data_IF_249453264063
#
_entry.id   IF_249453264063
#
_cell.length_a   1.000
_cell.length_b   1.000
_cell.length_c   1.000
_cell.angle_alpha   90.00
_cell.angle_beta   90.00
_cell.angle_gamma   90.00
#
_symmetry.space_group_name_H-M   'P 1'
#
loop_
_entity.id
_entity.type
_entity.pdbx_description
1 polymer ?
#
# COMPACT_ATOMS: atom_id res chain seq x y z
N UNK A 1 -24.06 17.19 -26.07
CA UNK A 1 -22.81 16.94 -26.25
C UNK A 1 -22.14 15.83 -25.27
N UNK A 2 -21.57 15.33 -25.53
CA UNK A 2 -20.68 14.08 -24.60
C UNK A 2 -20.12 15.01 -23.26
N UNK A 3 -20.66 14.20 -22.03
CA UNK A 3 -19.63 14.25 -20.99
C UNK A 3 -18.50 14.36 -21.28
N UNK A 4 -17.45 14.97 -20.90
CA UNK A 4 -16.54 14.86 -20.81
C UNK A 4 -16.10 14.00 -19.28
N UNK A 5 -14.95 12.86 -19.31
CA UNK A 5 -14.89 11.80 -18.31
C UNK A 5 -15.75 10.90 -18.16
N UNK A 6 -16.92 10.87 -18.89
CA UNK A 6 -18.19 9.76 -18.89
C UNK A 6 -17.42 8.48 -18.77
N UNK A 7 -18.22 7.74 -17.61
CA UNK A 7 -18.03 5.90 -17.45
C UNK A 7 -18.71 5.65 -18.81
N UNK A 8 -19.22 6.14 -19.57
CA UNK A 8 -19.82 5.62 -20.60
C UNK A 8 -19.06 5.47 -21.92
N UNK A 9 -18.15 6.34 -21.84
CA UNK A 9 -17.58 6.27 -23.29
C UNK A 9 -16.28 6.72 -23.15
N UNK A 10 -15.33 6.42 -24.19
CA UNK A 10 -14.06 6.94 -24.17
C UNK A 10 -13.11 6.48 -23.21
N UNK A 11 -12.19 7.14 -22.47
CA UNK A 11 -11.21 7.23 -21.35
C UNK A 11 -11.86 8.20 -20.55
N UNK A 12 -11.33 7.94 -18.90
CA UNK A 12 -11.89 8.76 -17.87
C UNK A 12 -10.78 9.40 -17.21
N UNK A 13 -10.03 10.46 -16.94
CA UNK A 13 -9.65 11.02 -15.96
C UNK A 13 -10.04 11.06 -14.82
N UNK A 14 -9.61 10.26 -13.26
CA UNK A 14 -10.56 10.03 -12.04
C UNK A 14 -9.36 11.05 -11.03
N UNK A 15 -9.90 11.86 -10.87
CA UNK A 15 -9.42 13.28 -10.20
C UNK A 15 -10.32 13.77 -9.11
N UNK A 16 -11.43 13.22 -8.36
CA UNK A 16 -12.16 13.06 -7.71
C UNK A 16 -11.98 13.33 -6.34
N UNK A 17 -10.83 11.73 -6.13
CA UNK A 17 -10.13 11.09 -4.79
C UNK A 17 -9.22 12.48 -4.83
N UNK A 18 -8.23 12.80 -5.47
CA UNK A 18 -6.95 13.46 -5.27
C UNK A 18 -7.59 15.42 -5.10
N UNK A 19 -8.05 15.73 -5.74
CA UNK A 19 -8.42 17.18 -5.99
C UNK A 19 -10.06 17.66 -5.39
N UNK A 20 -10.78 16.46 -5.26
CA UNK A 20 -12.26 16.11 -4.94
C UNK A 20 -12.10 16.00 -3.17
N UNK A 21 -11.25 15.33 -2.48
CA UNK A 21 -11.06 14.75 -0.93
C UNK A 21 -12.15 13.84 -1.24
N UNK A 22 -12.61 12.71 -2.17
CA UNK A 22 -13.36 12.13 -2.27
C UNK A 22 -12.72 10.74 -1.08
N UNK A 23 -13.02 10.08 -0.42
CA UNK A 23 -12.65 8.53 0.16
C UNK A 23 -12.14 7.57 -0.86
N UNK A 24 -10.95 6.65 -0.59
CA UNK A 24 -10.37 5.83 -1.70
C UNK A 24 -11.55 5.07 -2.44
N UNK A 25 -12.76 4.89 -1.45
CA UNK A 25 -13.36 3.23 -1.99
C UNK A 25 -14.77 4.15 -3.08
N UNK A 26 -14.28 5.82 -3.42
CA UNK A 26 -15.29 6.36 -4.31
C UNK A 26 -14.74 5.79 -5.65
N UNK A 27 -13.63 5.53 -5.95
CA UNK A 27 -13.45 4.42 -7.23
C UNK A 27 -14.43 3.26 -7.25
N UNK A 28 -14.61 2.39 -6.12
CA UNK A 28 -15.72 1.41 -6.40
C UNK A 28 -16.83 1.52 -6.82
N UNK A 29 -17.05 2.98 -7.05
CA UNK A 29 -18.27 3.82 -7.84
C UNK A 29 -18.20 3.80 -9.04
N UNK A 30 -17.41 3.75 -9.66
CA UNK A 30 -16.57 4.42 -11.02
C UNK A 30 -16.48 2.95 -11.79
N UNK A 31 -17.21 2.81 -13.27
CA UNK A 31 -17.51 2.08 -14.05
C UNK A 31 -16.98 2.29 -15.19
N UNK A 32 -15.69 3.02 -15.11
CA UNK A 32 -15.38 3.46 -16.84
C UNK A 32 -15.03 2.34 -17.63
N UNK A 33 -14.76 2.82 -18.60
CA UNK A 33 -14.04 1.93 -20.09
C UNK A 33 -12.45 1.85 -19.92
N UNK A 34 -12.07 2.87 -19.99
CA UNK A 34 -10.77 2.68 -19.17
C UNK A 34 -10.01 3.86 -18.54
N UNK A 35 -9.69 3.67 -17.67
CA UNK A 35 -9.05 4.71 -16.57
C UNK A 35 -7.76 5.50 -16.81
N UNK A 36 -7.54 6.87 -17.71
CA UNK A 36 -6.48 7.06 -18.32
C UNK A 36 -5.35 7.81 -17.40
N UNK A 37 -6.53 8.45 -16.67
CA UNK A 37 -5.30 9.22 -15.26
C UNK A 37 -6.41 8.97 -13.58
N UNK A 38 -5.79 8.69 -12.95
CA UNK A 38 -5.61 8.66 -11.45
C UNK A 38 -4.90 8.77 -11.15
N UNK A 39 -4.68 9.00 -9.50
CA UNK A 39 -3.32 8.97 -8.58
C UNK A 39 -3.64 9.79 -6.99
N UNK A 40 -2.47 9.74 -6.04
CA UNK A 40 -2.48 10.04 -5.08
C UNK A 40 -1.12 10.63 -5.05
N UNK A 41 -0.99 11.87 -4.06
CA UNK A 41 0.82 12.17 -3.93
C UNK A 41 1.12 11.44 -2.93
N UNK A 42 2.60 11.40 -2.39
CA UNK A 42 3.24 10.79 -1.45
C UNK A 42 4.73 11.40 -1.87
N UNK A 43 5.23 11.58 -0.61
CA UNK A 43 6.49 12.53 -0.25
C UNK A 43 7.43 11.11 -1.24
N UNK A 44 8.75 12.02 -1.55
CA UNK A 44 9.53 10.98 -2.44
C UNK A 44 10.70 10.30 -1.49
N UNK A 45 11.68 9.17 -1.62
CA UNK A 45 12.43 8.82 -0.50
C UNK A 45 12.78 9.61 -0.01
N UNK A 46 13.43 9.22 1.24
CA UNK A 46 14.44 10.29 2.87
C UNK A 46 15.48 10.32 2.04
N UNK A 47 16.34 9.27 1.33
CA UNK A 47 17.70 9.79 0.31
C UNK A 47 17.41 10.81 -0.43
N UNK A 48 16.17 10.56 -1.26
CA UNK A 48 16.11 11.85 -2.51
C UNK A 48 15.63 13.04 -1.61
N UNK A 49 15.24 13.45 -0.44
CA UNK A 49 15.19 14.42 0.06
C UNK A 49 15.80 14.78 0.86
N UNK A 50 16.85 14.07 1.40
CA UNK A 50 18.16 14.36 1.92
C UNK A 50 19.09 14.93 0.72
N UNK A 51 19.12 15.25 -0.82
CA UNK A 51 19.72 15.59 -1.71
C UNK A 51 19.47 17.14 -2.13
N UNK A 52 18.14 17.15 -1.23
CA UNK A 52 17.87 18.95 -1.64
C UNK A 52 17.48 19.75 -0.08
N UNK A 53 17.48 18.79 0.98
CA UNK A 53 16.76 19.65 2.23
C UNK A 53 17.75 19.29 3.70
N UNK A 54 18.09 20.10 4.48
CA UNK A 54 18.73 19.60 4.80
C UNK A 54 18.43 19.12 6.41
N UNK A 55 19.25 18.43 7.49
CA UNK A 55 18.27 17.86 8.79
C UNK A 55 17.19 18.80 9.23
N UNK A 56 17.70 20.08 9.33
CA UNK A 56 16.98 21.05 9.65
C UNK A 56 15.58 21.70 8.59
N UNK A 57 15.20 20.86 7.33
CA UNK A 57 14.64 21.28 7.10
C UNK A 57 13.52 20.07 6.46
N UNK A 58 13.37 18.63 7.71
CA UNK A 58 12.49 17.69 7.72
C UNK A 58 11.66 18.07 8.53
N UNK A 59 10.82 18.81 7.29
CA UNK A 59 9.08 19.13 7.76
C UNK A 59 8.51 19.27 6.26
N UNK A 60 7.09 19.05 6.54
CA UNK A 60 6.09 19.69 5.14
C UNK A 60 6.24 20.81 4.82
N UNK A 61 6.69 21.81 5.96
CA UNK A 61 6.71 23.02 6.12
C UNK A 61 7.47 23.75 5.88
N UNK A 62 8.41 23.16 5.75
CA UNK A 62 10.36 23.95 5.35
C UNK A 62 10.15 24.82 4.07
N UNK A 63 10.93 25.79 4.12
CA UNK A 63 10.78 26.58 2.56
C UNK A 63 11.08 25.75 1.57
N UNK A 64 12.33 24.71 1.68
CA UNK A 64 12.81 23.91 0.74
C UNK A 64 11.23 23.12 0.31
N UNK A 65 11.14 22.11 1.06
CA UNK A 65 10.10 21.15 1.31
C UNK A 65 9.07 21.87 0.27
N UNK A 66 8.42 22.80 0.61
CA UNK A 66 7.05 23.69 -0.17
C UNK A 66 8.03 24.13 -1.39
N UNK A 67 9.15 24.31 -1.41
CA UNK A 67 9.24 24.33 -3.12
C UNK A 67 9.15 23.34 -3.39
N UNK A 68 9.61 22.30 -3.50
CA UNK A 68 9.06 20.68 -3.92
C UNK A 68 8.22 20.20 -3.72
N UNK A 69 6.80 20.84 -3.21
CA UNK A 69 5.74 20.57 -3.80
C UNK A 69 5.06 21.50 -4.63
N UNK A 70 4.17 20.82 -5.77
CA UNK A 70 3.81 21.70 -6.64
C UNK A 70 2.18 21.64 -7.38
N UNK A 71 1.49 20.76 -6.30
CA UNK A 71 0.24 20.69 -5.90
C UNK A 71 -0.27 21.33 -5.09
N UNK A 72 -0.99 22.35 -5.75
CA UNK A 72 -2.38 23.41 -4.79
C UNK A 72 -2.78 22.63 -3.71
N UNK A 73 -2.17 22.89 -2.63
CA UNK A 73 -2.67 22.49 -1.10
C UNK A 73 -2.17 20.60 -0.94
N UNK A 74 -1.41 20.28 -2.07
CA UNK A 74 -1.18 19.28 -1.99
C UNK A 74 -0.42 18.54 -0.55
N UNK A 75 0.20 19.29 0.31
CA UNK A 75 0.36 19.02 1.77
C UNK A 75 -0.66 18.76 2.51
N UNK A 76 -1.39 19.45 2.63
CA UNK A 76 -2.84 19.38 3.60
C UNK A 76 -4.00 18.03 2.70
N UNK A 77 -3.71 18.13 1.37
CA UNK A 77 -4.43 16.83 0.98
C UNK A 77 -3.77 15.23 1.78
N UNK A 78 -2.51 15.37 1.33
CA UNK A 78 -1.99 14.35 2.34
C UNK A 78 -2.04 13.95 3.53
N UNK A 79 -1.66 14.97 4.15
CA UNK A 79 -2.62 14.84 5.80
C UNK A 79 -3.77 14.88 5.57
N UNK A 80 -4.85 14.90 5.19
CA UNK A 80 -6.41 14.67 5.39
C UNK A 80 -6.53 13.09 5.10
N UNK A 81 -5.30 12.66 4.13
CA UNK A 81 -5.76 11.06 3.88
C UNK A 81 -5.12 10.38 4.92
N UNK A 82 -3.94 10.69 5.21
CA UNK A 82 -2.85 10.32 5.99
C UNK A 82 -3.90 10.04 7.68
N UNK A 83 -4.34 11.00 8.35
CA UNK A 83 -5.16 11.39 9.02
C UNK A 83 -6.34 10.56 9.41
N UNK A 84 -6.95 10.03 7.84
CA UNK A 84 -7.89 9.06 8.37
C UNK A 84 -7.81 7.36 8.58
N UNK A 85 -6.50 7.17 7.86
CA UNK A 85 -5.98 5.71 7.55
C UNK A 85 -5.36 5.49 8.72
N UNK A 86 -3.80 6.47 9.24
CA UNK A 86 -3.09 6.05 10.16
C UNK A 86 -2.91 6.94 11.41
N UNK A 87 -2.75 6.70 12.53
CA UNK A 87 -2.20 7.65 13.44
C UNK A 87 -0.70 8.71 13.03
N UNK A 88 -0.85 9.77 13.67
CA UNK A 88 0.21 10.83 13.40
C UNK A 88 1.59 10.08 13.61
N UNK A 89 2.56 10.35 13.03
CA UNK A 89 4.10 9.46 12.84
C UNK A 89 4.54 10.16 13.84
N UNK A 90 5.71 9.97 14.11
CA UNK A 90 6.54 10.41 15.12
C UNK A 90 8.20 11.13 14.47
N UNK A 91 7.90 10.87 13.59
CA UNK A 91 9.36 11.57 12.74
C UNK A 91 9.09 12.15 11.17
N UNK A 92 9.92 12.53 10.62
CA UNK A 92 9.79 12.53 9.56
C UNK A 92 9.85 11.54 8.36
N UNK A 93 10.63 10.37 8.67
CA UNK A 93 11.01 9.40 7.83
C UNK A 93 9.70 8.52 8.07
N UNK A 94 9.18 8.57 9.09
CA UNK A 94 7.73 7.86 9.46
C UNK A 94 6.60 8.52 8.34
N UNK A 95 6.62 9.25 8.18
CA UNK A 95 5.61 10.59 7.38
C UNK A 95 6.22 9.98 6.07
N UNK A 96 7.17 10.01 5.50
CA UNK A 96 7.94 9.67 4.51
C UNK A 96 6.99 8.42 4.03
N UNK A 97 7.36 7.08 4.54
CA UNK A 97 6.62 5.63 4.62
C UNK A 97 4.97 5.48 4.79
N UNK A 98 4.49 6.58 5.74
CA UNK A 98 2.98 6.35 5.45
C UNK A 98 2.74 7.18 4.52
N UNK A 99 2.74 7.96 4.34
CA UNK A 99 2.28 8.84 3.26
C UNK A 99 2.74 7.78 1.44
N UNK A 100 3.97 6.89 1.81
CA UNK A 100 3.78 6.34 0.38
C UNK A 100 3.06 4.95 0.32
N UNK A 101 2.86 4.30 1.74
CA UNK A 101 1.68 3.31 1.71
C UNK A 101 0.37 3.81 1.40
N UNK A 102 -0.29 5.36 1.60
CA UNK A 102 -1.12 5.32 1.89
C UNK A 102 -1.27 5.74 -0.20
N UNK A 103 -0.43 6.32 -0.66
CA UNK A 103 -0.46 6.44 -2.16
C UNK A 103 -0.72 4.56 -2.99
N UNK A 104 -0.49 3.81 -2.36
CA UNK A 104 0.15 2.61 -2.81
C UNK A 104 -1.66 2.14 -2.53
N UNK A 105 -1.78 1.97 -1.15
CA UNK A 105 -3.22 1.52 -1.33
C UNK A 105 -4.41 2.51 -2.11
N UNK A 106 -3.99 3.93 -1.99
CA UNK A 106 -5.26 4.60 -3.36
C UNK A 106 -5.15 3.95 -4.49
N UNK A 107 -3.93 3.32 -4.78
CA UNK A 107 -4.21 3.50 -6.51
C UNK A 107 -4.32 1.43 -6.65
N UNK A 108 -4.31 1.07 -5.40
CA UNK A 108 -4.21 -0.74 -5.40
C UNK A 108 -5.57 -0.63 -5.53
N UNK A 109 -6.91 0.10 -4.64
CA UNK A 109 -8.54 -0.17 -4.68
C UNK A 109 -8.94 0.44 -5.70
N UNK A 110 -8.22 1.57 -6.50
CA UNK A 110 -8.71 1.40 -7.78
C UNK A 110 -8.72 0.71 -8.99
N UNK A 111 -7.23 0.35 -9.09
CA UNK A 111 -6.98 -0.12 -9.97
C UNK A 111 -7.35 -2.11 -9.93
N UNK A 112 -7.46 -2.44 -8.88
CA UNK A 112 -8.19 -3.59 -8.93
C UNK A 112 -9.29 -3.25 -8.33
N UNK A 113 -10.52 -2.62 -8.59
CA UNK A 113 -11.74 -2.51 -8.93
C UNK A 113 -12.21 -2.54 -10.47
N UNK A 114 -11.19 -1.45 -11.24
CA UNK A 114 -11.26 -2.24 -12.72
C UNK A 114 -10.62 -3.24 -13.52
N UNK A 115 -9.89 -4.17 -12.71
CA UNK A 115 -9.54 -5.32 -13.11
C UNK A 115 -10.64 -6.62 -12.85
N UNK A 116 -11.57 -6.34 -11.63
CA UNK A 116 -12.76 -7.18 -11.59
C UNK A 116 -13.46 -6.80 -12.12
N UNK A 117 -13.52 -5.67 -13.18
CA UNK A 117 -14.93 -4.58 -14.35
C UNK A 117 -14.62 -5.43 -15.39
N UNK A 118 -13.43 -6.10 -15.66
CA UNK A 118 -13.96 -6.86 -17.48
C UNK A 118 -14.93 -7.49 -17.39
N UNK A 119 -15.40 -7.55 -18.64
CA UNK A 119 -14.73 -6.81 -19.47
C UNK A 119 -15.06 -5.38 -20.35
N UNK A 120 -16.00 -4.50 -18.79
CA UNK A 120 -16.83 -3.40 -18.89
C UNK A 120 -15.02 -2.36 -18.74
N UNK A 121 -14.34 -2.25 -17.97
CA UNK A 121 -12.87 -1.67 -18.06
C UNK A 121 -11.94 -2.30 -18.60
N UNK A 122 -11.10 -1.82 -20.13
CA UNK A 122 -10.18 -2.43 -20.60
C UNK A 122 -8.69 -1.88 -20.30
N UNK A 123 -8.41 -1.03 -19.17
CA UNK A 123 -7.13 -0.72 -18.66
C UNK A 123 -7.44 0.43 -17.92
N UNK A 124 -6.43 0.53 -16.53
CA UNK A 124 -6.28 2.00 -15.85
C UNK A 124 -4.56 2.47 -16.01
N UNK A 125 -4.76 3.71 -16.15
CA UNK A 125 -2.96 3.97 -16.13
C UNK A 125 -3.11 4.98 -15.22
N UNK A 126 -2.36 5.17 -14.20
CA UNK A 126 -2.25 5.72 -13.21
C UNK A 126 -0.80 6.80 -13.49
N UNK A 127 -1.73 8.17 -12.48
CA UNK A 127 -0.80 8.97 -13.33
C UNK A 127 -0.11 9.15 -11.51
N UNK A 128 1.53 9.09 -11.55
CA UNK A 128 2.07 8.88 -13.12
C UNK A 128 3.68 7.49 -12.84
N UNK A 129 4.18 7.63 -13.52
CA UNK A 129 4.92 6.63 -13.28
C UNK A 129 6.47 6.86 -12.62
N UNK A 130 7.09 8.16 -13.17
CA UNK A 130 8.45 8.78 -12.58
C UNK A 130 8.59 10.60 -12.65
N UNK A 131 9.26 10.87 -11.53
CA UNK A 131 9.44 12.02 -11.66
C UNK A 131 10.59 12.84 -12.82
N UNK A 132 10.65 14.10 -13.16
CA UNK A 132 11.55 14.68 -14.07
C UNK A 132 12.64 15.51 -13.29
N UNK A 133 11.85 16.07 -12.03
CA UNK A 133 12.92 16.41 -10.68
C UNK A 133 12.43 16.26 -9.74
N UNK A 134 13.27 15.98 -8.59
CA UNK A 134 12.88 15.77 -7.12
C UNK A 134 11.66 16.36 -6.68
N UNK A 135 10.85 15.98 -6.12
CA UNK A 135 9.39 16.99 -6.01
C UNK A 135 8.42 15.63 -4.99
N UNK A 136 7.73 16.07 -4.27
CA UNK A 136 6.40 15.44 -3.75
C UNK A 136 4.92 15.31 -5.09
N UNK A 137 4.98 14.18 -5.79
CA UNK A 137 4.58 13.74 -6.59
C UNK A 137 3.27 12.50 -6.34
N UNK A 138 3.06 12.31 -7.31
CA UNK A 138 2.35 11.58 -7.67
C UNK A 138 2.89 9.60 -8.52
N UNK A 139 4.59 10.18 -8.87
CA UNK A 139 5.14 9.17 -9.07
C UNK A 139 4.80 7.62 -8.30
N UNK A 140 5.18 6.98 -9.28
CA UNK A 140 5.82 5.26 -8.31
C UNK A 140 7.38 5.41 -7.89
N UNK A 141 8.15 5.51 -9.08
CA UNK A 141 9.43 5.93 -8.86
C UNK A 141 9.66 7.22 -8.79
N UNK A 142 10.78 7.65 -7.65
CA UNK A 142 10.84 9.16 -7.47
C UNK A 142 12.25 9.51 -8.35
N UNK A 143 12.45 10.85 -8.50
CA UNK A 143 13.58 11.57 -9.38
C UNK A 143 14.83 10.82 -9.42
N UNK A 144 15.78 10.22 -8.45
CA UNK A 144 16.66 9.31 -8.35
C UNK A 144 16.91 7.93 -9.26
N UNK A 145 15.74 7.34 -9.41
CA UNK A 145 14.93 6.56 -9.68
C UNK A 145 14.56 5.31 -8.61
N UNK A 146 14.71 5.58 -6.80
CA UNK A 146 14.09 5.01 -6.34
C UNK A 146 12.24 4.39 -6.21
N UNK A 147 12.39 3.67 -5.80
CA UNK A 147 11.15 2.61 -6.16
C UNK A 147 10.33 3.49 -4.79
N UNK A 148 9.88 3.66 -4.89
CA UNK A 148 8.26 4.53 -4.02
C UNK A 148 7.14 3.31 -3.57
N UNK A 149 6.45 3.01 -2.39
CA UNK A 149 5.53 1.97 -1.84
C UNK A 149 4.53 1.71 -3.00
N UNK A 150 4.07 2.36 -3.90
CA UNK A 150 3.37 2.36 -4.93
C UNK A 150 3.91 1.69 -5.79
N UNK A 151 5.12 1.47 -6.38
CA UNK A 151 5.90 0.69 -7.31
C UNK A 151 6.12 -0.81 -7.06
N UNK A 152 6.29 -0.70 -5.89
CA UNK A 152 6.17 -2.71 -5.11
C UNK A 152 4.63 -2.72 -5.57
N UNK A 153 3.56 -2.39 -4.94
CA UNK A 153 2.27 -2.55 -5.21
C UNK A 153 1.78 -2.87 -6.38
N UNK A 154 1.81 -1.95 -7.47
CA UNK A 154 1.94 -1.87 -8.50
C UNK A 154 2.16 -3.46 -9.58
N UNK A 155 4.00 -3.78 -9.21
CA UNK A 155 3.80 -5.10 -9.66
C UNK A 155 3.21 -6.23 -9.15
N UNK A 156 2.36 -6.10 -7.76
CA UNK A 156 1.17 -7.20 -7.58
C UNK A 156 -0.20 -6.60 -8.32
N UNK A 157 -0.37 -5.65 -8.21
CA UNK A 157 -2.04 -5.48 -8.61
C UNK A 157 -2.10 -5.33 -10.29
N UNK A 158 -1.03 -5.29 -10.97
CA UNK A 158 -0.78 -5.05 -12.17
C UNK A 158 -0.60 -6.57 -12.59
N UNK A 159 -0.05 -7.73 -11.85
CA UNK A 159 0.38 -8.86 -12.05
C UNK A 159 -0.65 -9.43 -12.92
N UNK A 160 0.04 -10.23 -14.12
CA UNK A 160 -1.14 -10.59 -15.38
C UNK A 160 -2.04 -11.59 -14.29
N UNK A 161 -1.21 -12.38 -13.14
CA UNK A 161 -2.57 -13.00 -12.34
C UNK A 161 -2.68 -12.66 -11.57
N UNK A 162 -3.42 -12.11 -11.04
CA UNK A 162 -3.89 -11.21 -9.50
C UNK A 162 -4.86 -12.18 -8.80
N UNK A 163 -4.84 -12.19 -7.45
CA UNK A 163 -5.97 -12.15 -6.53
C UNK A 163 -6.28 -10.77 -5.94
N UNK A 164 -7.61 -10.27 -5.76
CA UNK A 164 -7.89 -8.63 -5.70
C UNK A 164 -9.14 -9.40 -4.38
N UNK A 165 -9.05 -8.61 -3.63
CA UNK A 165 -10.17 -8.73 -2.49
C UNK A 165 -11.11 -7.16 -1.68
N UNK A 166 -12.33 -7.28 -2.35
CA UNK A 166 -13.10 -6.19 -1.88
C UNK A 166 -13.45 -6.74 -0.73
N UNK A 167 -13.46 -5.43 0.69
CA UNK A 167 -13.53 -5.50 1.55
C UNK A 167 -15.38 -4.45 1.53
N UNK A 168 -16.00 -5.02 2.49
CA UNK A 168 -17.07 -4.01 3.02
C UNK A 168 -17.57 -4.55 4.14
N UNK A 169 -16.94 -4.01 5.47
CA UNK A 169 -17.09 -4.27 6.54
C UNK A 169 -16.70 -5.71 7.05
N UNK A 170 -17.79 -6.42 7.39
CA UNK A 170 -17.58 -7.39 7.69
C UNK A 170 -17.74 -8.84 6.60
N UNK A 171 -17.65 -7.75 5.33
CA UNK A 171 -18.36 -8.97 4.25
C UNK A 171 -16.72 -8.89 3.24
N UNK A 172 -16.23 -9.92 2.63
CA UNK A 172 -15.43 -10.46 2.12
C UNK A 172 -15.34 -10.87 0.52
N UNK A 173 -14.96 -10.23 -0.59
CA UNK A 173 -15.75 -10.94 -1.80
C UNK A 173 -14.05 -10.95 -2.87
N UNK A 174 -13.82 -12.52 -3.03
CA UNK A 174 -12.34 -12.78 -3.32
C UNK A 174 -12.51 -12.88 -4.80
N UNK A 175 -12.03 -12.69 -5.80
CA UNK A 175 -11.69 -12.71 -7.46
C UNK A 175 -10.15 -12.59 -7.52
N UNK A 176 -9.73 -12.99 -8.72
CA UNK A 176 -9.06 -13.42 -9.50
C UNK A 176 -9.01 -13.20 -10.87
N UNK A 177 -7.83 -12.03 -10.94
CA UNK A 177 -7.85 -11.39 -12.70
C UNK A 177 -6.81 -12.41 -13.80
N UNK A 178 -7.15 -12.57 -14.29
CA UNK A 178 -6.06 -13.52 -15.27
C UNK A 178 -6.02 -12.88 -16.67
N UNK A 179 -5.05 -12.21 -16.97
CA UNK A 179 -4.38 -11.31 -17.72
C UNK A 179 -4.10 -12.26 -19.31
N UNK A 180 -3.60 -13.20 -19.16
CA UNK A 180 -2.79 -13.98 -19.86
C UNK A 180 -3.30 -14.83 -21.01
N UNK A 181 -3.00 -14.96 -22.53
CA UNK A 181 -4.00 -15.15 -23.26
C UNK A 181 -4.31 -16.82 -23.37
N UNK A 182 -3.78 -17.64 -21.96
CA UNK A 182 -4.07 -19.05 -21.61
C UNK A 182 -4.64 -19.44 -20.08
N UNK A 183 -5.71 -20.00 -20.14
CA UNK A 183 -5.98 -20.47 -18.86
C UNK A 183 -5.40 -20.52 -18.02
N UNK A 184 -5.55 -20.48 -17.00
CA UNK A 184 -4.45 -20.69 -15.34
C UNK A 184 -5.09 -21.62 -14.29
N UNK A 185 -4.73 -22.43 -14.02
CA UNK A 185 -4.91 -23.58 -12.88
C UNK A 185 -4.07 -23.75 -11.88
N UNK A 186 -4.73 -23.86 -10.59
CA UNK A 186 -3.88 -24.09 -9.46
C UNK A 186 -4.72 -24.18 -8.08
N UNK A 187 -4.23 -23.63 -6.87
CA UNK A 187 -5.04 -23.60 -5.32
C UNK A 187 -5.11 -22.16 -5.37
N UNK A 188 -6.62 -21.93 -4.64
CA UNK A 188 -6.75 -21.09 -3.94
C UNK A 188 -6.52 -21.06 -2.47
N UNK A 189 -5.59 -20.12 -1.17
CA UNK A 189 -5.87 -21.20 0.04
C UNK A 189 -6.35 -19.67 0.57
N UNK A 190 -6.91 -19.66 2.03
CA UNK A 190 -7.61 -18.70 2.49
C UNK A 190 -7.56 -19.07 4.17
N UNK A 191 -6.71 -18.15 5.01
CA UNK A 191 -7.10 -17.77 6.53
C UNK A 191 -7.81 -17.02 7.22
N UNK A 192 -8.46 -16.90 8.20
CA UNK A 192 -9.04 -15.73 8.63
C UNK A 192 -8.08 -16.39 9.83
N UNK A 193 -6.96 -15.43 10.89
CA UNK A 193 -6.59 -15.31 11.75
C UNK A 193 -6.57 -13.68 12.95
N UNK A 194 -6.21 -14.28 14.09
CA UNK A 194 -6.09 -13.31 15.25
C UNK A 194 -4.37 -12.38 14.58
N UNK A 195 -4.68 -11.34 15.07
CA UNK A 195 -3.47 -10.80 14.47
C UNK A 195 -1.87 -10.92 15.31
N UNK A 196 -2.21 -12.08 16.57
CA UNK A 196 -1.01 -12.48 17.41
C UNK A 196 -0.79 -14.22 16.92
N UNK A 197 -1.45 -14.73 15.38
CA UNK A 197 -1.10 -16.03 14.65
C UNK A 197 -2.35 -16.67 15.11
N UNK A 198 -2.93 -16.52 15.95
CA UNK A 198 -4.26 -17.70 16.51
C UNK A 198 -5.39 -18.01 15.30
N UNK A 199 -5.14 -19.11 14.36
CA UNK A 199 -5.87 -19.73 13.68
C UNK A 199 -7.18 -19.55 13.86
N UNK A 200 -8.51 -18.84 13.45
CA UNK A 200 -9.58 -18.74 12.98
C UNK A 200 -10.69 -19.92 12.47
N UNK A 201 -10.28 -19.73 10.96
CA UNK A 201 -10.51 -20.08 10.07
C UNK A 201 -9.73 -20.68 8.93
N UNK A 202 -9.89 -21.39 8.18
CA UNK A 202 -9.07 -21.46 7.00
C UNK A 202 -9.71 -22.38 5.85
N UNK A 203 -9.58 -22.35 4.90
CA UNK A 203 -9.67 -23.37 3.76
C UNK A 203 -8.81 -23.14 2.26
N UNK A 204 -9.08 -23.85 1.55
CA UNK A 204 -8.24 -24.07 0.33
C UNK A 204 -9.57 -24.71 -1.07
N UNK A 205 -9.71 -24.81 -2.01
CA UNK A 205 -9.93 -25.23 -3.41
C UNK A 205 -9.11 -25.16 -4.54
N UNK A 206 -9.11 -26.11 -5.45
CA UNK A 206 -8.85 -25.53 -6.78
C UNK A 206 -9.65 -24.55 -7.56
N UNK A 207 -8.68 -23.97 -8.15
CA UNK A 207 -9.35 -22.69 -8.94
C UNK A 207 -8.97 -22.87 -10.69
N UNK A 208 -9.93 -22.65 -11.23
CA UNK A 208 -9.49 -22.64 -13.06
C UNK A 208 -9.94 -21.55 -13.66
N UNK A 209 -9.21 -20.53 -14.07
CA UNK A 209 -9.54 -18.84 -13.91
C UNK A 209 -9.19 -18.94 -15.75
N UNK A 210 -10.59 -18.33 -16.89
CA UNK A 210 -10.04 -18.42 -17.88
C UNK A 210 -9.65 -17.19 -18.36
N UNK A 211 -8.56 -17.15 -19.60
CA UNK A 211 -7.79 -16.27 -20.24
C UNK A 211 -8.80 -15.09 -20.09
N UNK A 212 -8.04 -14.00 -20.45
CA UNK A 212 -8.14 -12.55 -20.07
C UNK A 212 -9.69 -12.31 -19.74
N UNK A 213 -9.74 -12.68 -18.26
CA UNK A 213 -11.41 -12.61 -17.58
C UNK A 213 -10.60 -12.47 -16.11
N UNK A 214 -11.52 -11.92 -15.07
CA UNK A 214 -12.06 -11.61 -14.29
C UNK A 214 -13.13 -13.04 -13.39
N UNK A 215 -13.04 -13.71 -12.45
CA UNK A 215 -13.34 -14.33 -11.73
C UNK A 215 -14.08 -14.10 -10.67
N UNK A 216 -15.14 -14.24 -10.25
CA UNK A 216 -15.45 -13.93 -8.96
C UNK A 216 -15.71 -15.37 -8.25
N UNK A 217 -14.24 -15.40 -7.19
CA UNK A 217 -14.36 -17.20 -6.20
C UNK A 217 -15.48 -17.12 -5.24
N UNK A 218 -15.59 -16.21 -4.26
CA UNK A 218 -16.54 -16.55 -2.99
C UNK A 218 -16.73 -15.24 -3.00
N UNK A 219 -17.76 -14.97 -1.66
CA UNK A 219 -17.96 -14.29 -0.54
C UNK A 219 -18.41 -14.89 0.76
N UNK A 220 -17.65 -14.00 1.69
CA UNK A 220 -17.22 -14.61 3.19
C UNK A 220 -18.22 -13.71 4.11
N UNK A 221 -18.88 -14.21 4.70
CA UNK A 221 -19.26 -12.96 6.16
C UNK A 221 -19.03 -13.68 7.27
N UNK A 222 -18.15 -12.93 7.86
CA UNK A 222 -17.25 -12.54 8.79
C UNK A 222 -18.21 -12.41 10.18
N UNK A 223 -19.34 -11.90 9.67
CA UNK A 223 -20.22 -11.24 11.09
C UNK A 223 -19.57 -11.67 12.35
N UNK A 224 -20.35 -12.95 12.22
CA UNK A 224 -20.24 -13.70 13.47
C UNK A 224 -19.02 -13.82 14.06
N UNK A 225 -17.64 -13.71 13.25
CA UNK A 225 -16.83 -14.04 14.28
C UNK A 225 -15.95 -12.92 14.68
N UNK A 226 -16.31 -11.84 13.67
CA UNK A 226 -15.72 -10.27 14.33
C UNK A 226 -16.65 -9.81 15.21
N UNK A 227 -18.06 -10.51 15.47
CA UNK A 227 -18.50 -10.18 16.84
C UNK A 227 -18.08 -10.57 18.32
N UNK A 228 -17.13 -11.84 17.60
CA UNK A 228 -16.67 -12.94 18.32
C UNK A 228 -15.39 -12.16 19.28
N UNK A 229 -14.26 -12.09 18.08
CA UNK A 229 -12.83 -11.16 18.14
C UNK A 229 -12.81 -10.37 18.58
N UNK A 230 -13.97 -9.22 17.99
CA UNK A 230 -13.85 -7.83 17.66
C UNK A 230 -13.12 -7.47 15.93
N UNK A 231 -13.83 -6.11 15.63
CA UNK A 231 -12.94 -5.86 14.07
C UNK A 231 -11.40 -5.54 14.23
N UNK A 232 -10.96 -5.16 15.19
CA UNK A 232 -9.28 -4.62 15.75
C UNK A 232 -8.21 -6.25 15.59
N UNK A 233 -8.41 -7.00 15.94
CA UNK A 233 -8.10 -8.11 16.36
C UNK A 233 -7.82 -9.44 15.04
N UNK A 234 -8.37 -9.15 13.99
CA UNK A 234 -8.59 -10.24 13.32
C UNK A 234 -8.05 -9.56 11.46
N UNK A 235 -7.05 -10.75 10.97
CA UNK A 235 -6.56 -10.28 9.61
C UNK A 235 -7.21 -11.29 8.95
N UNK A 236 -7.89 -11.24 7.82
CA UNK A 236 -7.69 -12.23 6.52
C UNK A 236 -6.81 -11.86 5.48
N UNK A 237 -6.37 -13.58 5.05
CA UNK A 237 -5.52 -13.65 3.69
C UNK A 237 -5.48 -14.50 2.83
N UNK A 238 -5.93 -13.96 1.38
CA UNK A 238 -5.75 -15.26 0.57
C UNK A 238 -4.73 -14.88 -0.74
N UNK A 239 -4.84 -16.45 -0.60
CA UNK A 239 -3.68 -16.91 -1.72
C UNK A 239 -3.84 -17.73 -3.08
N UNK A 240 -3.25 -17.16 -4.40
CA UNK A 240 -3.14 -18.13 -5.41
C UNK A 240 -2.08 -18.91 -5.37
N UNK A 241 -1.62 -20.14 -5.39
CA UNK A 241 -1.09 -21.02 -5.47
C UNK A 241 -0.54 -22.13 -6.70
N UNK A 242 0.53 -21.91 -7.58
CA UNK A 242 1.32 -22.95 -8.18
C UNK A 242 1.77 -23.94 -8.15
N UNK A 243 1.86 -25.06 -7.92
CA UNK A 243 2.82 -26.10 -7.50
C UNK A 243 3.14 -26.03 -6.23
N UNK A 244 2.39 -25.28 -5.41
CA UNK A 244 2.61 -25.14 -3.77
C UNK A 244 3.44 -23.71 -3.96
N UNK A 245 3.99 -22.89 -4.78
CA UNK A 245 4.27 -21.65 -4.70
C UNK A 245 3.10 -20.76 -4.55
N UNK A 246 3.33 -19.68 -4.07
CA UNK A 246 2.36 -18.19 -3.88
C UNK A 246 2.95 -17.62 -5.28
N UNK A 247 1.78 -17.62 -5.85
CA UNK A 247 2.02 -16.28 -7.49
C UNK A 247 1.32 -14.98 -6.87
N UNK A 248 0.21 -14.95 -5.99
CA UNK A 248 -0.27 -13.80 -5.90
C UNK A 248 -0.80 -13.65 -4.39
N UNK A 249 -1.23 -12.77 -3.50
CA UNK A 249 -1.43 -12.66 -2.05
C UNK A 249 -1.92 -11.85 -1.91
N UNK A 250 -2.99 -11.29 -1.12
CA UNK A 250 -3.39 -10.48 -0.08
C UNK A 250 -4.12 -10.75 0.98
N UNK A 251 -4.02 -9.19 1.70
CA UNK A 251 -4.53 -9.39 2.92
C UNK A 251 -5.50 -7.89 3.13
N UNK A 252 -6.56 -8.52 4.03
CA UNK A 252 -7.30 -7.60 4.44
C UNK A 252 -7.81 -6.98 6.14
N UNK A 253 -7.98 -5.97 6.90
CA UNK A 253 -8.32 -5.90 7.93
C UNK A 253 -10.16 -5.36 8.20
N UNK A 254 -10.34 -5.44 9.26
CA UNK A 254 -11.72 -5.52 9.47
C UNK A 254 -12.19 -3.78 10.43
N UNK A 255 -10.69 -3.18 9.87
CA UNK A 255 -11.03 -1.65 10.90
C UNK A 255 -9.78 -1.01 10.47
N UNK A 256 -9.86 0.56 10.46
CA UNK A 256 -8.85 1.34 9.69
C UNK A 256 -7.58 0.68 10.91
N UNK A 257 -6.31 1.13 9.88
CA UNK A 257 -5.33 0.69 10.68
C UNK A 257 -4.61 1.34 11.92
N UNK A 258 -5.36 2.54 12.01
CA UNK A 258 -5.18 3.62 12.94
C UNK A 258 -6.35 3.61 14.41
N UNK A 259 -7.22 2.42 13.89
CA UNK A 259 -8.28 2.01 15.07
C UNK A 259 -7.61 0.77 15.62
N UNK A 260 -6.17 0.19 14.87
CA UNK A 260 -5.94 -0.88 15.68
C UNK A 260 -4.59 -0.85 16.73
N UNK A 261 -4.24 -1.79 17.69
CA UNK A 261 -3.02 -1.94 18.56
C UNK A 261 -2.71 -3.38 17.90
N UNK A 262 -1.23 -3.02 16.99
CA UNK A 262 -0.49 -3.73 15.66
C UNK A 262 0.00 -4.64 17.23
N UNK A 263 0.11 -5.77 17.27
CA UNK A 263 1.28 -6.88 17.88
C UNK A 263 2.62 -6.23 17.33
N UNK A 264 3.82 -6.28 18.53
CA UNK A 264 5.24 -6.26 17.95
C UNK A 264 5.25 -7.63 17.08
N UNK A 265 5.60 -7.52 16.13
CA UNK A 265 5.43 -8.53 15.09
C UNK A 265 7.38 -9.21 15.39
N UNK A 266 7.97 -8.82 15.79
CA UNK A 266 9.51 -9.44 16.11
C UNK A 266 10.38 -9.65 15.36
N UNK A 267 10.21 -8.98 13.91
CA UNK A 267 10.82 -9.05 12.85
C UNK A 267 12.16 -9.70 13.29
N UNK A 268 12.63 -10.98 12.92
CA UNK A 268 13.95 -11.53 12.92
C UNK A 268 14.24 -12.24 11.31
N UNK A 269 15.71 -11.45 10.60
CA UNK A 269 15.84 -12.06 9.59
C UNK A 269 17.19 -12.82 9.81
N UNK A 270 17.67 -13.60 8.52
CA UNK A 270 19.20 -14.58 8.30
C UNK A 270 19.37 -13.56 6.22
N UNK A 271 20.67 -13.51 6.48
CA UNK A 271 20.86 -12.91 5.39
C UNK A 271 21.74 -13.66 4.55
N UNK A 272 22.19 -14.50 3.97
CA UNK A 272 22.76 -15.53 2.78
C UNK A 272 23.25 -14.43 1.75
N UNK A 273 24.54 -14.72 0.69
CA UNK A 273 24.54 -14.21 -0.46
C UNK A 273 24.38 -15.24 -1.56
N UNK A 274 23.51 -15.09 -2.59
CA UNK A 274 23.59 -16.33 -3.83
C UNK A 274 24.48 -15.36 -4.96
N UNK A 275 25.38 -15.86 -5.58
CA UNK A 275 26.49 -15.23 -6.54
C UNK A 275 26.20 -13.63 -6.50
N UNK A 276 26.02 -12.57 -7.01
CA UNK A 276 25.79 -11.17 -6.89
C UNK A 276 24.34 -10.76 -6.05
N UNK A 277 23.64 -11.88 -5.53
CA UNK A 277 22.71 -11.14 -4.32
C UNK A 277 22.35 -11.68 -3.55
N UNK A 278 21.79 -10.64 -2.42
CA UNK A 278 21.77 -11.35 -1.14
C UNK A 278 20.42 -11.35 -0.88
N UNK A 279 20.14 -12.67 -0.16
CA UNK A 279 18.87 -13.10 -0.34
C UNK A 279 18.63 -13.25 1.59
N UNK A 280 17.50 -12.65 1.94
CA UNK A 280 17.28 -12.33 3.09
C UNK A 280 15.51 -13.14 3.44
N UNK A 281 16.01 -14.15 4.36
CA UNK A 281 14.92 -15.12 4.85
C UNK A 281 14.19 -14.30 6.41
N UNK A 282 12.99 -13.83 5.88
CA UNK A 282 12.45 -13.11 7.14
C UNK A 282 11.30 -13.53 7.91
N UNK A 283 11.31 -13.60 8.88
CA UNK A 283 10.23 -14.38 9.77
C UNK A 283 9.55 -13.31 11.05
N UNK A 284 8.10 -13.38 11.32
CA UNK A 284 7.36 -12.42 11.95
C UNK A 284 6.87 -13.22 13.14
N UNK A 285 6.65 -12.98 14.50
CA UNK A 285 6.07 -13.88 15.23
C UNK A 285 4.43 -13.56 15.52
N UNK A 286 4.28 -12.74 15.15
CA UNK A 286 3.07 -11.78 14.76
C UNK A 286 2.87 -11.07 13.55
N UNK A 287 1.56 -10.90 12.82
CA UNK A 287 1.01 -9.90 11.92
C UNK A 287 2.12 -8.95 12.18
N UNK A 288 2.57 -8.85 10.69
CA UNK A 288 3.46 -7.69 10.38
C UNK A 288 2.71 -6.90 9.05
N UNK A 289 2.09 -5.49 9.55
CA UNK A 289 1.56 -4.94 8.14
C UNK A 289 2.81 -3.97 7.61
N UNK A 290 2.66 -3.98 6.07
CA UNK A 290 3.58 -3.08 5.79
C UNK A 290 4.87 -3.20 5.48
N UNK A 291 5.27 -4.34 6.23
CA UNK A 291 7.38 -4.75 6.14
C UNK A 291 7.75 -4.05 5.03
N UNK A 292 8.94 -3.12 5.23
CA UNK A 292 9.59 -2.10 4.34
C UNK A 292 10.97 -2.96 5.14
N UNK A 293 12.01 -3.17 3.99
CA UNK A 293 13.70 -3.37 3.79
C UNK A 293 13.98 -2.35 3.26
N UNK A 294 15.05 -1.95 3.35
CA UNK A 294 16.35 -0.97 2.67
C UNK A 294 17.71 -1.20 3.42
N UNK A 295 18.67 -0.72 2.60
CA UNK A 295 20.06 -0.89 2.87
C UNK A 295 20.46 0.94 2.87
N UNK A 296 20.89 1.08 4.19
CA UNK A 296 21.21 2.35 4.65
C UNK A 296 22.48 2.60 3.91
N UNK A 297 22.47 3.88 3.18
CA UNK A 297 23.74 4.03 1.86
C UNK A 297 23.80 3.51 0.45
N UNK A 298 23.03 2.53 0.11
CA UNK A 298 22.89 1.98 -1.22
C UNK A 298 21.35 1.68 -1.71
N UNK A 299 21.42 2.39 -2.88
CA UNK A 299 20.01 2.33 -3.61
C UNK A 299 19.51 0.85 -4.40
N UNK A 300 18.85 0.05 -3.74
CA UNK A 300 18.45 -1.46 -4.51
C UNK A 300 17.33 -1.45 -4.48
N UNK A 301 16.86 -2.21 -5.59
CA UNK A 301 15.42 -2.61 -5.62
C UNK A 301 15.15 -3.63 -5.49
N UNK A 302 14.82 -3.70 -4.30
CA UNK A 302 14.46 -5.76 -3.65
C UNK A 302 13.44 -6.32 -4.72
N UNK A 303 13.08 -7.44 -5.09
CA UNK A 303 12.19 -8.51 -5.36
C UNK A 303 10.68 -8.48 -5.14
N UNK A 304 10.77 -7.63 -3.63
CA UNK A 304 9.48 -7.70 -2.78
C UNK A 304 9.81 -6.47 -1.83
N UNK A 305 9.14 -5.46 -1.41
CA UNK A 305 8.95 -4.63 0.16
C UNK A 305 7.28 -4.08 -0.19
N UNK A 306 7.50 -3.62 1.23
CA UNK A 306 5.94 -2.81 1.65
C UNK A 306 5.07 -4.12 1.90
N UNK A 307 4.94 -4.75 2.17
CA UNK A 307 4.25 -6.73 1.76
C UNK A 307 3.56 -6.77 3.28
N UNK A 308 2.80 -7.36 3.40
CA UNK A 308 2.21 -8.29 4.88
C UNK A 308 2.91 -9.44 5.16
N UNK A 309 3.40 -9.90 6.11
CA UNK A 309 3.51 -11.60 6.59
C UNK A 309 2.72 -11.43 7.50
N UNK A 310 2.16 -13.30 7.30
CA UNK A 310 1.44 -13.29 8.50
C UNK A 310 2.63 -14.33 9.49
N UNK A 311 2.20 -13.99 11.02
CA UNK A 311 2.55 -14.79 12.10
C UNK A 311 3.40 -16.36 11.53
N UNK A 312 4.33 -16.66 12.13
CA UNK A 312 5.25 -17.81 11.81
C UNK A 312 5.44 -18.10 10.40
N UNK A 313 5.16 -17.18 9.81
CA UNK A 313 6.10 -17.48 8.42
C UNK A 313 7.27 -16.94 7.98
N UNK A 314 7.88 -17.53 6.80
CA UNK A 314 9.25 -17.17 6.76
C UNK A 314 8.88 -16.71 4.94
N UNK A 315 9.11 -16.30 5.00
CA UNK A 315 9.55 -15.75 3.16
C UNK A 315 11.06 -15.13 2.99
N UNK A 316 11.20 -15.61 1.52
CA UNK A 316 12.80 -15.09 1.10
C UNK A 316 12.51 -13.54 0.49
N UNK A 317 13.55 -12.42 0.52
CA UNK A 317 13.54 -11.53 0.27
C UNK A 317 14.76 -11.38 -0.51
N UNK A 318 14.85 -10.98 -2.03
CA UNK A 318 16.07 -10.84 -2.28
C UNK A 318 16.49 -9.23 -3.23
N UNK A 319 17.84 -8.80 -2.93
CA UNK A 319 18.39 -7.63 -4.21
C UNK A 319 19.67 -7.74 -4.02
N UNK A 320 20.59 -7.20 -5.24
CA UNK A 320 21.40 -7.42 -6.00
C UNK A 320 22.46 -6.94 -4.70
N UNK A 321 23.46 -7.39 -4.17
CA UNK A 321 24.63 -6.46 -3.85
C UNK A 321 25.06 -5.29 -4.15
N UNK A 322 25.27 -4.44 -3.60
CA UNK A 322 25.77 -3.11 -4.07
C UNK A 322 27.58 -3.22 -4.12
N UNK A 323 27.82 -2.58 -5.31
CA UNK A 323 28.96 -2.62 -6.24
C UNK A 323 29.93 -2.22 -4.89
N UNK A 324 31.28 -3.05 -5.02
CA UNK A 324 32.07 -3.19 -3.64
C UNK A 324 31.94 -3.38 -2.25
N UNK A 325 29.95 -3.60 -2.12
CA UNK A 325 29.88 -4.09 -0.73
C UNK A 325 30.19 -5.68 -0.50
N UNK A 326 30.65 -5.81 0.78
CA UNK A 326 30.56 -7.38 1.57
C UNK A 326 29.54 -7.79 2.10
N UNK A 327 29.51 -8.97 2.07
CA UNK A 327 27.80 -9.43 3.12
C UNK A 327 27.91 -8.79 4.41
N UNK A 328 29.13 -8.59 5.09
CA UNK A 328 29.24 -7.80 6.51
C UNK A 328 29.06 -6.30 6.07
N UNK A 329 29.17 -5.48 5.28
CA UNK A 329 28.16 -4.57 4.92
C UNK A 329 26.92 -4.61 5.41
N UNK A 330 26.40 -5.02 4.23
CA UNK A 330 25.12 -5.17 3.85
C UNK A 330 24.41 -5.55 5.02
N UNK A 331 24.85 -6.37 6.01
CA UNK A 331 23.98 -6.95 7.19
C UNK A 331 24.28 -6.07 8.40
N UNK A 332 24.92 -5.18 8.63
CA UNK A 332 25.09 -3.96 9.17
C UNK A 332 23.98 -2.72 8.48
N UNK A 333 23.82 -2.24 7.32
CA UNK A 333 23.49 -1.45 6.35
C UNK A 333 22.00 -2.10 6.44
N UNK A 334 21.36 -3.02 6.77
CA UNK A 334 19.88 -3.94 6.76
C UNK A 334 18.86 -3.12 7.76
N UNK A 335 17.70 -2.73 7.25
CA UNK A 335 17.34 -1.98 8.04
C UNK A 335 15.55 -2.68 7.49
N UNK A 336 15.10 -3.31 8.62
CA UNK A 336 13.65 -3.82 8.73
C UNK A 336 12.73 -3.37 9.38
N UNK A 337 11.72 -2.65 9.40
CA UNK A 337 10.60 -2.60 10.24
C UNK A 337 8.52 -2.50 9.05
N UNK A 338 8.36 -2.41 10.23
CA UNK A 338 6.47 -2.82 10.11
C UNK A 338 5.38 -1.53 10.59
N UNK A 339 4.53 -1.62 10.01
CA UNK A 339 3.88 -0.31 10.23
C UNK A 339 3.77 -0.47 12.06
N UNK A 340 4.09 -1.71 12.74
CA UNK A 340 3.87 -1.53 14.40
C UNK A 340 4.85 -0.67 14.86
N UNK A 341 5.99 -0.53 13.99
CA UNK A 341 7.51 0.01 14.69
C UNK A 341 6.96 1.91 14.38
N UNK A 342 6.21 2.04 13.15
CA UNK A 342 6.25 3.32 13.01
C UNK A 342 5.00 4.28 14.13
N UNK A 343 4.21 3.60 14.44
CA UNK A 343 3.07 3.82 15.36
C UNK A 343 2.90 3.09 16.53
N UNK A 344 3.70 2.79 17.66
CA UNK A 344 3.65 1.92 18.92
C UNK A 344 2.13 2.28 19.86
N UNK A 345 1.75 1.28 20.24
CA UNK A 345 0.94 1.12 21.08
C UNK A 345 0.86 2.00 21.93
N UNK A 346 0.09 2.88 22.24
CA UNK A 346 0.18 4.28 23.50
C UNK A 346 0.98 5.49 23.17
N UNK A 347 1.56 5.49 22.03
CA UNK A 347 2.25 6.98 21.82
C UNK A 347 0.77 7.68 21.75
N UNK A 348 1.77 9.19 22.20
CA UNK A 348 0.79 10.24 22.48
C UNK A 348 0.88 11.08 20.93
N UNK A 349 -0.08 11.18 20.38
CA UNK A 349 0.42 12.46 19.06
C UNK A 349 1.66 13.16 19.58
N UNK A 350 2.84 13.18 18.71
CA UNK A 350 3.87 14.20 19.14
C UNK A 350 3.07 15.56 18.99
N UNK A 351 4.13 16.68 20.24
CA UNK A 351 4.10 17.99 20.51
C UNK A 351 4.35 18.62 19.26
N UNK A 352 5.00 18.12 17.64
CA UNK A 352 5.49 18.87 16.64
C UNK A 352 4.54 18.91 15.98
N UNK A 353 3.33 17.74 15.99
CA UNK A 353 1.60 17.73 15.12
C UNK A 353 0.94 18.61 15.86
N UNK A 354 1.14 19.08 16.93
CA UNK A 354 0.34 20.15 17.44
C UNK A 354 0.18 21.24 16.81
N UNK A 355 1.66 21.70 16.44
CA UNK A 355 1.73 23.08 15.70
C UNK A 355 1.44 22.99 14.43
N UNK A 356 1.34 21.82 13.51
CA UNK A 356 1.24 21.23 12.22
C UNK A 356 -0.51 21.29 12.29
N UNK A 357 -1.28 21.15 12.83
CA UNK A 357 -2.57 20.92 13.03
C UNK A 357 -3.08 22.34 13.27
N UNK A 358 -2.65 23.04 13.94
CA UNK A 358 -3.24 24.56 14.55
C UNK A 358 -2.53 25.19 13.49
N UNK A 359 -1.41 25.13 12.59
CA UNK A 359 -1.48 25.93 11.43
C UNK A 359 -1.65 25.46 10.07
N UNK A 360 -3.01 24.74 10.23
CA UNK A 360 -3.23 24.64 9.21
C UNK A 360 -4.90 25.13 8.67
N UNK A 361 -4.92 26.02 7.78
CA UNK A 361 -5.62 27.20 7.52
C UNK A 361 -7.43 26.96 8.28
N UNK A 362 -8.12 27.46 8.97
CA UNK A 362 -8.95 27.72 9.61
C UNK A 362 -9.96 26.72 8.25
N UNK A 363 -9.94 27.13 6.69
CA UNK A 363 -10.93 26.62 5.98
C UNK A 363 -10.68 25.25 5.49
N UNK A 364 -9.34 24.66 5.70
CA UNK A 364 -8.87 23.07 5.49
C UNK A 364 -9.86 22.43 6.59
N UNK A 365 -9.45 22.94 8.03
CA UNK A 365 -10.30 22.23 9.00
C UNK A 365 -11.51 22.31 8.90
N UNK A 366 -12.40 23.35 8.60
CA UNK A 366 -13.56 23.55 8.59
C UNK A 366 -14.18 22.67 7.34
N UNK A 367 -13.31 22.48 6.01
CA UNK A 367 -13.68 21.51 5.08
C UNK A 367 -13.72 20.07 6.18
N UNK A 368 -12.61 19.80 6.52
CA UNK A 368 -13.06 18.14 6.86
C UNK A 368 -13.88 18.26 7.85
N UNK A 369 -14.49 19.13 8.49
CA UNK A 369 -15.59 19.10 9.68
C UNK A 369 -17.22 18.86 8.66
N UNK A 370 -16.96 19.96 7.57
CA UNK A 370 -18.06 19.43 6.79
C UNK A 370 -17.79 18.54 5.73
N UNK A 371 -17.66 17.81 5.80
CA UNK A 371 -17.08 16.58 4.69
C UNK A 371 -17.15 15.20 5.57
N UNK A 372 -16.88 15.59 6.95
CA UNK A 372 -17.05 14.10 8.09
C UNK A 372 -18.57 14.02 8.41
N UNK A 373 -19.68 15.69 8.25
CA UNK A 373 -20.93 15.46 8.39
C UNK A 373 -21.78 15.37 6.81
N UNK A 374 -20.98 15.08 6.23
CA UNK A 374 -21.96 14.72 4.85
C UNK A 374 -22.26 13.38 4.68
N UNK A 375 -21.50 12.30 5.46
CA UNK A 375 -21.71 10.93 4.64
C UNK A 375 -22.56 10.65 5.82
#
# INVERSE_FOLDING_TARGET
MDKTNSDAYGDTHLWQVWHGLKPFNYYRHRFTRFASEFGLEALPALETINGFAGTQDLSMEAPVMLHHQRSVGGNDKILYYLTDRFRLPASFSDLVYLTQIQQAEAIRIAVEHWRRNRPRCSGALYWQLNDCWPVTSWAGIDYEGRWKALQYAARRFYAPLALSLEDNGCHVRVFVANDQPHPWQGTWCWSLETLNGEMVETGSADVNVNPVSANFLTEFDFTRVVNKFGTTRLVFTAGLYDNGHCVSRQTTLFAREKDISFPNPQLRWEMTQEENHLVIALTANAFARYVELRLDGADVVFNDNFFDLQACETIQISCPLPDGWTMGQAKLALRVRSLADVVPVGSKTPDAWKHILLGLKPASLLTRIIFNFMD
#
